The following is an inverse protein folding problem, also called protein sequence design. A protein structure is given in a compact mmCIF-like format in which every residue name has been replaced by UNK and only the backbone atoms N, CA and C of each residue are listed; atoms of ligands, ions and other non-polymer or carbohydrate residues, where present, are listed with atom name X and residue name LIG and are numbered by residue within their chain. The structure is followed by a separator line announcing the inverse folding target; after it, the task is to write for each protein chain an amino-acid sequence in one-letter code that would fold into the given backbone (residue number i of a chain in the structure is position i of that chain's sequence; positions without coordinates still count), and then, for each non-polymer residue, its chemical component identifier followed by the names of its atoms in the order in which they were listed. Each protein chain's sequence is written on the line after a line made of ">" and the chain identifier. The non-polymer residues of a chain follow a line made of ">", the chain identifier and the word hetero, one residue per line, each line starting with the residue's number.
data_IF_281738704379
#
_entry.id   IF_281738704379
#
_cell.length_a   1.000
_cell.length_b   1.000
_cell.length_c   1.000
_cell.angle_alpha   90.00
_cell.angle_beta   90.00
_cell.angle_gamma   90.00
#
_symmetry.space_group_name_H-M   'P 1'
#
loop_
_entity.id
_entity.type
_entity.pdbx_description
1 polymer ?
#
# COMPACT_ATOMS: atom_id res chain seq x y z
N UNK A 1 5.41 -17.76 7.79
CA UNK A 1 4.36 -17.90 8.80
C UNK A 1 4.45 -19.15 9.76
N UNK A 2 3.31 -19.82 9.28
CA UNK A 2 2.94 -20.81 9.59
C UNK A 2 4.16 -21.63 9.98
N UNK A 3 5.31 -21.95 9.46
CA UNK A 3 6.56 -22.22 9.39
C UNK A 3 7.63 -21.94 10.39
N UNK A 4 7.19 -20.64 10.59
CA UNK A 4 8.27 -20.11 11.50
C UNK A 4 7.60 -20.03 13.21
N UNK A 5 6.40 -19.37 13.26
CA UNK A 5 6.13 -19.10 14.42
C UNK A 5 4.74 -20.47 15.16
N UNK A 6 4.62 -21.39 14.07
CA UNK A 6 3.27 -22.22 14.19
C UNK A 6 2.01 -21.74 13.88
N UNK A 7 0.60 -22.73 13.59
CA UNK A 7 -0.25 -22.62 12.73
C UNK A 7 -0.96 -21.55 13.67
N UNK A 8 -1.09 -21.60 14.99
CA UNK A 8 -1.65 -20.51 15.73
C UNK A 8 -1.04 -19.27 15.94
N UNK A 9 -0.03 -18.90 16.45
CA UNK A 9 0.54 -17.78 16.17
C UNK A 9 1.19 -17.24 14.83
N UNK A 10 0.91 -17.94 13.90
CA UNK A 10 0.80 -17.51 12.65
C UNK A 10 -0.43 -16.29 12.02
N UNK A 11 -1.37 -17.59 12.51
CA UNK A 11 -3.12 -16.56 12.59
C UNK A 11 -3.01 -15.01 12.90
N UNK A 12 -2.49 -15.36 14.48
CA UNK A 12 -2.16 -13.84 15.56
C UNK A 12 -1.37 -13.06 14.94
N UNK A 13 -0.68 -13.37 14.03
CA UNK A 13 0.88 -12.92 13.32
C UNK A 13 0.15 -11.84 12.32
N UNK A 14 -0.29 -12.61 11.36
CA UNK A 14 -1.35 -12.14 10.14
C UNK A 14 -2.19 -11.27 10.66
N UNK A 15 -3.13 -11.74 11.78
CA UNK A 15 -4.01 -10.52 11.89
C UNK A 15 -3.88 -8.99 12.65
N UNK A 16 -2.64 -9.12 13.09
CA UNK A 16 -1.79 -8.29 13.61
C UNK A 16 -0.98 -6.69 12.51
N UNK A 17 -0.60 -7.87 10.95
CA UNK A 17 -0.16 -7.09 9.85
C UNK A 17 -1.50 -6.41 9.56
N UNK A 18 -2.25 -7.33 9.38
CA UNK A 18 -3.65 -6.41 8.78
C UNK A 18 -4.01 -5.37 9.93
N UNK A 19 -4.43 -5.34 10.81
CA UNK A 19 -4.38 -3.93 11.74
C UNK A 19 -3.46 -3.07 12.09
N UNK A 20 -2.25 -3.20 11.50
CA UNK A 20 -1.21 -2.25 10.78
C UNK A 20 -1.65 -1.78 10.12
N UNK A 21 -1.64 -2.41 8.78
CA UNK A 21 -2.15 -2.08 7.44
C UNK A 21 -3.21 -1.18 7.41
N UNK A 22 -4.31 -1.92 8.16
CA UNK A 22 -5.35 -0.84 8.20
C UNK A 22 -5.44 0.83 8.79
N UNK A 23 -4.55 0.52 9.96
CA UNK A 23 -4.09 1.81 10.86
C UNK A 23 -3.16 2.75 10.41
N UNK A 24 -2.55 2.11 9.14
CA UNK A 24 -1.62 2.96 8.53
C UNK A 24 -2.59 3.72 7.00
N UNK A 25 -3.33 3.08 6.58
CA UNK A 25 -4.17 3.66 5.70
C UNK A 25 -4.57 4.35 6.55
N UNK A 26 -5.25 4.71 7.65
CA UNK A 26 -6.21 5.51 8.21
C UNK A 26 -5.63 6.52 8.53
N UNK A 27 -4.67 6.22 9.41
CA UNK A 27 -3.66 7.74 10.13
C UNK A 27 -2.83 8.42 8.91
N UNK A 28 -2.26 7.64 7.96
CA UNK A 28 -1.33 8.29 6.76
C UNK A 28 -1.68 8.82 6.02
N UNK A 29 -2.97 8.32 5.02
CA UNK A 29 -3.37 8.50 3.75
C UNK A 29 -4.00 10.26 3.83
N UNK A 30 -4.10 10.63 4.75
CA UNK A 30 -4.14 12.24 4.72
C UNK A 30 -3.30 12.74 4.05
N UNK A 31 -1.93 12.37 5.11
CA UNK A 31 -0.95 12.95 5.28
C UNK A 31 0.21 12.71 3.75
N UNK A 32 -0.18 11.82 3.46
CA UNK A 32 0.22 11.01 1.79
C UNK A 32 -0.20 11.73 1.43
N UNK A 33 -1.16 11.82 0.93
CA UNK A 33 -1.91 12.83 -0.22
C UNK A 33 -1.56 14.26 0.21
N UNK A 34 -1.72 15.06 1.11
CA UNK A 34 -1.49 16.06 1.57
C UNK A 34 0.50 16.30 0.51
N UNK A 35 1.37 15.34 1.14
CA UNK A 35 2.78 15.49 0.67
C UNK A 35 2.31 15.08 -1.09
N UNK A 36 1.63 14.42 -1.95
CA UNK A 36 1.84 14.31 -2.82
C UNK A 36 0.95 15.34 -3.79
N UNK A 37 -0.10 16.11 -3.42
CA UNK A 37 -0.67 17.43 -4.25
C UNK A 37 0.39 17.99 -5.03
N UNK A 38 1.39 18.37 -4.95
CA UNK A 38 2.78 18.86 -5.54
C UNK A 38 3.10 17.87 -6.70
N UNK A 39 3.13 16.54 -6.73
CA UNK A 39 3.78 15.85 -7.17
C UNK A 39 3.16 15.29 -8.95
N UNK A 40 3.84 15.29 -9.75
CA UNK A 40 3.06 15.15 -10.70
C UNK A 40 2.47 13.07 -11.30
N UNK A 41 1.23 13.27 -11.02
CA UNK A 41 0.37 11.56 -10.55
C UNK A 41 1.25 10.40 -10.94
N UNK A 42 1.98 10.43 -12.28
CA UNK A 42 3.03 9.60 -13.28
C UNK A 42 3.83 8.68 -12.09
N UNK A 43 4.70 9.98 -11.25
CA UNK A 43 5.72 10.04 -10.31
C UNK A 43 5.37 9.55 -9.35
N UNK A 44 4.28 10.34 -8.39
CA UNK A 44 3.59 9.35 -7.08
C UNK A 44 3.17 7.82 -6.97
N UNK A 45 2.41 7.54 -8.29
CA UNK A 45 2.66 6.21 -8.94
C UNK A 45 3.37 5.36 -8.80
N UNK A 46 4.83 5.99 -9.33
CA UNK A 46 6.10 5.11 -9.81
C UNK A 46 6.75 4.97 -8.62
N UNK A 47 6.63 5.85 -7.76
CA UNK A 47 6.95 6.14 -6.58
C UNK A 47 5.95 4.90 -5.46
N UNK A 48 5.04 4.73 -5.50
CA UNK A 48 3.87 3.87 -4.96
C UNK A 48 4.49 2.48 -5.43
N UNK A 49 4.69 2.17 -6.27
CA UNK A 49 5.07 0.95 -7.13
C UNK A 49 6.82 0.57 -6.71
N UNK A 50 7.68 1.61 -6.00
CA UNK A 50 8.66 1.15 -5.26
C UNK A 50 8.51 0.73 -4.19
N UNK A 51 7.82 1.24 -3.48
CA UNK A 51 7.34 1.12 -2.14
C UNK A 51 6.86 -0.41 -2.58
N UNK A 52 5.79 -0.50 -2.94
CA UNK A 52 5.53 -2.02 -2.92
C UNK A 52 6.49 -3.03 -3.32
N UNK A 53 7.23 -2.94 -4.19
CA UNK A 53 8.37 -3.82 -4.59
C UNK A 53 9.43 -3.97 -3.67
N UNK A 54 9.62 -2.78 -2.38
CA UNK A 54 10.43 -2.89 -1.67
C UNK A 54 9.71 -3.50 -0.29
N UNK A 55 8.73 -3.20 0.08
CA UNK A 55 7.88 -3.84 0.96
C UNK A 55 7.93 -5.12 1.09
N UNK A 56 7.10 -5.75 -0.20
CA UNK A 56 7.37 -6.93 -0.24
C UNK A 56 8.36 -8.03 -0.54
N UNK A 57 9.42 -7.67 -1.58
CA UNK A 57 10.68 -7.96 -1.39
C UNK A 57 11.32 -8.01 0.15
N UNK A 58 10.87 -7.36 1.13
CA UNK A 58 11.58 -7.37 2.34
C UNK A 58 10.59 -8.58 3.13
N UNK A 59 9.51 -8.93 3.06
CA UNK A 59 8.85 -10.38 3.10
C UNK A 59 9.77 -11.68 3.09
N UNK A 60 10.76 -11.50 2.12
CA UNK A 60 11.60 -12.53 1.79
C UNK A 60 12.94 -12.83 2.52
N UNK A 61 12.85 -11.92 3.36
CA UNK A 61 14.34 -11.44 4.20
C UNK A 61 13.83 -11.56 6.00
N UNK A 62 12.37 -11.08 5.96
CA UNK A 62 12.27 -11.38 7.12
C UNK A 62 11.72 -12.61 8.15
N UNK A 63 12.69 -12.60 9.35
CA UNK A 63 12.44 -13.69 10.07
C UNK A 63 11.38 -13.33 11.60
N UNK A 64 11.38 -11.73 12.36
CA UNK A 64 10.65 -11.84 12.96
C UNK A 64 9.44 -10.66 13.08
N UNK A 65 8.16 -11.42 14.40
CA UNK A 65 7.00 -10.39 13.89
C UNK A 65 7.32 -8.76 13.53
N UNK A 66 8.13 -8.02 14.32
CA UNK A 66 8.39 -6.90 14.14
C UNK A 66 8.70 -6.09 12.77
N UNK A 67 9.78 -7.28 12.13
CA UNK A 67 10.09 -6.95 10.59
C UNK A 67 9.19 -7.14 9.47
N UNK A 68 8.23 -7.76 9.61
CA UNK A 68 6.88 -8.26 8.96
C UNK A 68 5.88 -6.80 9.18
N UNK A 69 5.90 -6.74 10.57
CA UNK A 69 5.32 -5.17 10.75
C UNK A 69 5.78 -4.15 10.08
N UNK A 70 7.17 -3.40 10.02
CA UNK A 70 7.78 -2.65 9.47
C UNK A 70 7.60 -2.71 8.11
N UNK A 71 7.77 -4.17 6.93
CA UNK A 71 7.65 -4.04 5.77
C UNK A 71 6.24 -4.19 5.51
N UNK A 72 4.75 -4.27 6.40
CA UNK A 72 4.05 -3.70 6.06
C UNK A 72 3.70 -2.53 6.07
N UNK A 73 3.85 -1.84 6.94
CA UNK A 73 4.37 0.24 7.16
C UNK A 73 4.19 0.29 5.56
N UNK A 74 5.78 -0.29 4.87
CA UNK A 74 6.63 0.14 3.98
C UNK A 74 5.77 -0.29 2.32
N UNK A 75 5.14 -0.93 2.57
CA UNK A 75 3.96 -1.04 1.37
C UNK A 75 2.53 -0.76 1.30
N UNK A 76 2.34 -0.73 2.56
CA UNK A 76 0.98 0.42 2.72
C UNK A 76 1.10 1.35 2.32
N UNK A 77 2.55 2.50 2.50
CA UNK A 77 2.71 3.72 2.08
C UNK A 77 2.33 3.84 0.27
N UNK A 78 3.08 2.69 0.36
CA UNK A 78 2.57 2.09 -1.55
C UNK A 78 1.15 2.03 -2.00
N UNK A 79 0.59 1.28 -1.37
CA UNK A 79 -1.00 1.61 -1.41
C UNK A 79 -1.46 2.42 -1.53
N UNK A 80 -1.15 3.22 -0.49
CA UNK A 80 -1.78 4.23 -0.63
C UNK A 80 -1.82 5.38 -1.61
N UNK A 81 -0.41 5.41 -2.00
CA UNK A 81 -0.13 6.48 -3.11
C UNK A 81 -0.43 5.70 -4.24
N UNK A 82 -0.89 4.49 -4.68
CA UNK A 82 -1.67 4.11 -5.89
C UNK A 82 -2.83 3.86 -6.10
N UNK A 83 -3.46 3.77 -4.54
CA UNK A 83 -4.85 4.10 -4.51
C UNK A 83 -5.36 5.26 -4.61
N UNK A 84 -4.60 6.68 -4.78
CA UNK A 84 -4.98 8.25 -4.15
C UNK A 84 -4.70 8.35 -5.87
N UNK A 85 -3.62 7.99 -6.51
CA UNK A 85 -3.46 8.78 -7.69
C UNK A 85 -3.80 7.90 -9.45
N UNK A 86 -4.01 6.34 -8.78
CA UNK A 86 -4.59 5.45 -9.69
C UNK A 86 -6.29 6.05 -10.40
N UNK A 87 -7.32 6.22 -9.88
CA UNK A 87 -8.37 6.09 -10.22
C UNK A 87 -8.29 7.88 -11.06
N UNK A 88 -7.56 8.85 -10.84
CA UNK A 88 -7.68 10.47 -11.27
C UNK A 88 -6.71 10.16 -12.71
N UNK A 89 -5.66 9.13 -12.70
CA UNK A 89 -4.90 9.01 -13.59
C UNK A 89 -5.70 8.32 -15.00
N UNK A 90 -6.65 7.65 -14.60
CA UNK A 90 -7.48 6.99 -15.74
C UNK A 90 -8.76 7.68 -16.18
N UNK A 91 -9.10 8.92 -15.28
CA UNK A 91 -10.10 9.63 -15.72
C UNK A 91 -9.90 10.86 -16.42
N UNK A 92 -8.52 11.21 -16.39
CA UNK A 92 -7.71 12.10 -17.19
C UNK A 92 -7.52 11.25 -18.60
N UNK A 93 -6.58 10.11 -19.14
CA UNK A 93 -6.94 9.73 -20.40
C UNK A 93 -7.97 9.17 -20.79
N UNK A 94 -9.24 8.87 -20.05
CA UNK A 94 -10.80 8.41 -20.49
C UNK A 94 -11.25 9.77 -20.82
N UNK A 95 -11.84 9.89 -22.35
CA UNK A 95 -12.70 10.80 -23.17
C UNK A 95 -14.00 10.88 -21.84
N UNK A 96 -14.60 12.31 -21.95
CA UNK A 96 -15.28 13.14 -21.10
C UNK A 96 -16.44 11.86 -20.96
N UNK A 97 -17.03 11.50 -22.34
CA UNK A 97 -17.92 10.37 -22.82
C UNK A 97 -18.16 9.29 -21.98
N UNK A 98 -17.17 8.51 -21.53
CA UNK A 98 -17.13 7.02 -21.08
C UNK A 98 -16.63 7.13 -19.36
N UNK A 99 -16.01 8.42 -18.59
CA UNK A 99 -15.20 7.97 -17.88
C UNK A 99 -15.93 7.62 -16.75
N UNK A 100 -17.40 7.59 -16.27
CA UNK A 100 -18.16 7.42 -15.40
C UNK A 100 -18.50 5.79 -15.48
N UNK A 101 -17.89 5.25 -16.71
CA UNK A 101 -17.75 3.15 -17.17
C UNK A 101 -16.58 2.89 -16.68
N UNK A 102 -15.48 3.78 -16.68
CA UNK A 102 -13.83 3.68 -16.11
C UNK A 102 -14.17 3.43 -14.34
N UNK A 103 -14.93 4.11 -13.71
CA UNK A 103 -14.92 4.18 -12.65
C UNK A 103 -15.80 3.42 -11.56
N UNK A 104 -16.44 2.02 -12.45
CA UNK A 104 -17.50 1.12 -11.83
C UNK A 104 -16.93 -0.17 -11.59
#
# INVERSE_FOLDING_TARGET
>A
MNSIFGTQAGTEGYGWLMSVNALTVLLMTAFVIHLTLRVSRAISMAIGCLFYVVGFGLYAVCSSLPAFLGATFIWTIGEILLATNGNVFVNQHAPSTHRARFNS
#
